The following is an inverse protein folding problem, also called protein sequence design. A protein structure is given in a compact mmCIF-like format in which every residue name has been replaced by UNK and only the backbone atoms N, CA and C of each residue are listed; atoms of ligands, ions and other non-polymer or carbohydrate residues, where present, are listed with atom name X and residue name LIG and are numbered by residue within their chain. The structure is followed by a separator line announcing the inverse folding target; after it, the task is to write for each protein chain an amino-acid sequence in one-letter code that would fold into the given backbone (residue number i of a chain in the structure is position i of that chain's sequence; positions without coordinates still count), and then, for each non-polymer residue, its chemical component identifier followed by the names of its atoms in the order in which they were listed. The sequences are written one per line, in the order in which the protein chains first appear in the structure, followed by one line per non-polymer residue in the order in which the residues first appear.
data_IF_752515722138
#
_entry.id   IF_752515722138
#
_cell.length_a   1.000
_cell.length_b   1.000
_cell.length_c   1.000
_cell.angle_alpha   90.00
_cell.angle_beta   90.00
_cell.angle_gamma   90.00
#
_symmetry.space_group_name_H-M   'P 1'
#
loop_
_entity.id
_entity.type
_entity.pdbx_description
1 polymer ?
#
# COMPACT_ATOMS: atom_id res chain seq x y z
N UNK A 1 -17.82 26.42 -3.46
CA UNK A 1 -16.23 26.13 -3.06
C UNK A 1 -15.25 25.38 -3.82
N UNK A 2 -14.30 25.42 -4.43
CA UNK A 2 -13.34 24.15 -5.04
C UNK A 2 -12.83 23.48 -4.06
N UNK A 3 -13.27 22.12 -4.13
CA UNK A 3 -12.55 21.53 -3.25
C UNK A 3 -11.45 20.67 -3.55
N UNK A 4 -11.04 20.85 -4.67
CA UNK A 4 -9.41 20.89 -4.62
C UNK A 4 -8.64 22.16 -4.91
N UNK A 5 -8.55 23.33 -4.44
CA UNK A 5 -7.47 24.01 -4.05
C UNK A 5 -6.97 24.65 -2.81
N UNK A 6 -5.66 24.69 -2.82
CA UNK A 6 -5.30 25.36 -1.58
C UNK A 6 -6.04 26.43 -0.89
N UNK A 7 -6.03 25.76 0.32
CA UNK A 7 -6.39 26.44 1.65
C UNK A 7 -5.59 27.73 2.21
N UNK A 8 -6.29 29.05 1.87
CA UNK A 8 -5.13 30.51 2.83
C UNK A 8 -5.59 30.36 3.74
N UNK A 9 -7.26 30.43 4.26
CA UNK A 9 -8.03 31.16 5.04
C UNK A 9 -8.44 29.72 6.38
N UNK A 10 -8.06 30.09 7.39
CA UNK A 10 -8.52 29.43 9.18
C UNK A 10 -9.62 28.73 8.91
N UNK A 11 -11.05 29.21 8.17
CA UNK A 11 -12.02 28.63 8.26
C UNK A 11 -12.10 27.54 7.12
N UNK A 12 -11.21 27.77 5.96
CA UNK A 12 -11.48 26.75 4.82
C UNK A 12 -10.60 25.60 5.37
N UNK A 13 -9.50 25.87 5.93
CA UNK A 13 -8.89 24.67 6.48
C UNK A 13 -9.49 24.03 7.34
N UNK A 14 -10.09 24.55 8.38
CA UNK A 14 -10.78 23.87 9.19
C UNK A 14 -12.22 23.00 8.64
N UNK A 15 -12.40 23.53 7.95
CA UNK A 15 -13.83 22.92 7.08
C UNK A 15 -13.51 21.95 6.61
N UNK A 16 -12.35 22.05 5.71
CA UNK A 16 -12.11 21.09 4.67
C UNK A 16 -11.31 19.73 5.49
N UNK A 17 -10.93 19.62 6.63
CA UNK A 17 -10.13 18.86 7.53
C UNK A 17 -11.21 18.49 8.11
N UNK A 18 -12.56 19.12 8.65
CA UNK A 18 -13.74 18.43 9.36
C UNK A 18 -14.29 17.14 8.24
N UNK A 19 -14.45 18.04 6.86
CA UNK A 19 -15.31 16.78 6.10
C UNK A 19 -14.20 15.56 5.30
N UNK A 20 -13.37 15.78 5.67
CA UNK A 20 -11.98 14.34 5.49
C UNK A 20 -12.29 13.57 6.94
N UNK A 21 -12.03 14.46 8.13
CA UNK A 21 -12.81 13.85 9.09
C UNK A 21 -13.65 12.95 9.10
N UNK A 22 -14.99 13.14 8.34
CA UNK A 22 -16.23 12.80 8.28
C UNK A 22 -16.05 11.62 7.62
N UNK A 23 -14.88 11.89 6.33
CA UNK A 23 -15.10 10.34 5.71
C UNK A 23 -14.09 9.50 5.91
N UNK A 24 -13.43 9.49 6.97
CA UNK A 24 -12.44 8.53 7.43
C UNK A 24 -13.42 8.36 8.40
N UNK A 25 -14.54 8.73 9.76
CA UNK A 25 -15.15 7.87 10.21
C UNK A 25 -16.26 7.32 9.16
N UNK A 26 -16.83 7.67 8.87
CA UNK A 26 -17.76 6.97 7.37
C UNK A 26 -16.97 5.55 7.26
N UNK A 27 -15.72 5.59 6.55
CA UNK A 27 -14.71 4.59 6.54
C UNK A 27 -14.35 3.59 7.84
N UNK A 28 -14.41 4.41 9.18
CA UNK A 28 -14.24 3.48 9.91
C UNK A 28 -15.41 2.57 10.75
N UNK A 29 -16.88 3.24 10.47
CA UNK A 29 -18.20 3.08 10.67
C UNK A 29 -18.83 1.62 9.60
N UNK A 30 -18.17 1.78 8.14
CA UNK A 30 -18.77 0.90 7.34
C UNK A 30 -18.05 -0.76 7.53
N UNK A 31 -16.48 -0.20 8.05
CA UNK A 31 -15.69 -1.19 8.30
C UNK A 31 -16.50 -2.45 9.31
N UNK A 32 -16.89 -1.54 10.38
CA UNK A 32 -17.54 -2.46 11.55
C UNK A 32 -18.90 -3.14 11.31
N UNK A 33 -19.52 -2.36 10.52
CA UNK A 33 -20.62 -2.87 9.82
C UNK A 33 -20.90 -3.74 8.83
N UNK A 34 -19.72 -4.14 7.58
CA UNK A 34 -19.57 -4.62 6.94
C UNK A 34 -18.34 -5.26 6.63
N UNK A 35 -18.27 -6.07 7.43
CA UNK A 35 -16.37 -6.49 7.61
C UNK A 35 -15.94 -7.33 6.20
N UNK A 36 -16.81 -7.30 5.27
CA UNK A 36 -16.19 -7.81 3.93
C UNK A 36 -16.06 -7.01 2.84
N UNK A 37 -16.39 -5.46 3.18
CA UNK A 37 -15.59 -3.87 2.74
C UNK A 37 -14.25 -4.01 3.60
N UNK A 38 -13.74 -4.18 4.46
CA UNK A 38 -12.87 -4.13 5.42
C UNK A 38 -11.43 -3.82 4.74
N UNK A 39 -11.21 -4.44 3.86
CA UNK A 39 -9.52 -4.51 3.18
C UNK A 39 -10.14 -3.24 2.08
N UNK A 40 -11.20 -3.17 1.67
CA UNK A 40 -11.05 -1.85 0.50
C UNK A 40 -11.32 -0.79 1.49
N UNK A 41 -11.94 -0.48 2.36
CA UNK A 41 -11.80 0.89 2.81
C UNK A 41 -10.99 0.76 4.03
N UNK A 42 -9.89 -0.27 4.37
CA UNK A 42 -8.30 -0.01 4.22
C UNK A 42 -7.69 0.76 3.85
N UNK A 43 -7.41 0.08 2.46
CA UNK A 43 -6.45 0.89 1.24
C UNK A 43 -6.94 1.91 1.65
N UNK A 44 -7.79 2.58 1.51
CA UNK A 44 -8.59 4.33 0.95
C UNK A 44 -8.26 5.35 2.31
N UNK A 45 -8.29 4.60 3.69
CA UNK A 45 -8.14 5.42 4.69
C UNK A 45 -6.66 6.61 3.97
N UNK A 46 -5.89 6.19 3.86
CA UNK A 46 -4.47 7.26 3.91
C UNK A 46 -5.19 8.42 2.47
N UNK A 47 -5.81 8.48 1.65
CA UNK A 47 -6.57 9.34 0.97
C UNK A 47 -7.10 10.66 1.61
N UNK A 48 -7.96 10.35 2.27
CA UNK A 48 -8.39 11.24 3.27
C UNK A 48 -7.04 12.58 4.10
N UNK A 49 -6.34 11.79 4.37
CA UNK A 49 -5.24 12.54 5.21
C UNK A 49 -3.88 13.02 3.76
N UNK A 50 -3.79 12.37 2.95
CA UNK A 50 -3.20 12.65 1.93
C UNK A 50 -3.81 14.32 1.04
N UNK A 51 -5.02 14.24 0.82
CA UNK A 51 -5.84 15.63 0.40
C UNK A 51 -5.46 16.37 1.39
N UNK A 52 -5.90 16.24 2.75
CA UNK A 52 -5.28 17.30 3.71
C UNK A 52 -3.99 18.23 3.74
N UNK A 53 -2.80 17.07 3.79
CA UNK A 53 -1.47 17.13 3.64
C UNK A 53 -1.21 18.05 2.37
N UNK A 54 -1.95 17.78 1.40
CA UNK A 54 -1.75 18.73 0.08
C UNK A 54 -1.82 19.93 -0.33
N UNK A 55 -3.86 20.13 0.04
CA UNK A 55 -4.65 20.95 0.27
C UNK A 55 -4.73 22.09 1.46
N UNK A 56 -4.01 21.59 2.73
CA UNK A 56 -4.57 22.32 3.59
C UNK A 56 -3.14 23.05 4.04
N UNK A 57 -3.20 24.28 5.71
CA UNK A 57 -2.14 24.38 5.66
C UNK A 57 -1.75 23.82 6.97
N UNK A 58 -0.25 23.06 7.04
CA UNK A 58 0.86 22.71 7.90
C UNK A 58 0.07 22.38 9.21
N UNK A 59 0.42 23.50 9.87
CA UNK A 59 -0.02 24.47 11.02
C UNK A 59 -1.25 23.60 11.80
N UNK A 60 -2.40 23.13 10.73
CA UNK A 60 -3.36 22.69 11.02
C UNK A 60 -3.26 21.08 11.29
N UNK A 61 -2.18 20.22 10.74
CA UNK A 61 -2.30 18.88 10.44
C UNK A 61 -2.65 18.14 12.39
N UNK A 62 -1.89 18.45 13.41
CA UNK A 62 -2.07 18.30 14.33
C UNK A 62 -3.40 17.57 14.86
N UNK A 63 -4.58 19.55 14.34
CA UNK A 63 -5.67 19.32 14.95
C UNK A 63 -6.76 18.07 14.02
N UNK A 64 -6.44 17.65 12.59
CA UNK A 64 -7.10 16.84 12.10
C UNK A 64 -6.48 15.65 12.42
N UNK A 65 -5.26 15.17 12.99
CA UNK A 65 -5.06 14.32 13.37
C UNK A 65 -5.87 13.37 14.86
N UNK A 66 -5.46 14.86 16.33
CA UNK A 66 -6.13 14.46 16.98
C UNK A 66 -7.51 13.87 16.58
N UNK A 67 -8.43 14.98 15.55
CA UNK A 67 -9.58 14.41 15.86
C UNK A 67 -9.81 12.96 15.39
N UNK A 68 -9.27 12.76 14.52
CA UNK A 68 -8.72 11.48 14.12
C UNK A 68 -8.86 10.21 14.70
N UNK A 69 -7.37 10.25 15.69
CA UNK A 69 -7.19 9.96 16.89
C UNK A 69 -8.28 9.58 17.46
N UNK A 70 -8.95 10.76 17.90
CA UNK A 70 -10.43 10.50 19.01
C UNK A 70 -11.29 9.63 18.63
N UNK A 71 -11.80 9.87 17.14
CA UNK A 71 -12.71 9.11 16.71
C UNK A 71 -12.55 7.46 17.10
N UNK A 72 -11.00 7.38 17.23
CA UNK A 72 -10.87 5.40 17.34
C UNK A 72 -11.31 5.12 18.41
N UNK A 73 -11.09 5.94 19.34
CA UNK A 73 -11.56 5.45 20.39
C UNK A 73 -12.87 4.77 20.96
N UNK A 74 -14.05 4.96 19.76
CA UNK A 74 -15.45 4.53 19.79
C UNK A 74 -14.84 2.77 19.21
N UNK A 75 -14.14 2.73 18.35
CA UNK A 75 -13.55 1.54 18.30
C UNK A 75 -11.92 0.82 18.42
N UNK A 76 -11.38 0.71 19.67
CA UNK A 76 -10.06 0.95 19.82
C UNK A 76 -9.04 0.32 18.97
N UNK A 77 -9.64 -1.01 18.71
CA UNK A 77 -8.89 -1.70 17.03
C UNK A 77 -8.62 -0.98 15.72
N UNK A 78 -9.63 0.40 15.84
CA UNK A 78 -9.64 0.72 14.57
C UNK A 78 -8.13 1.39 14.50
N UNK A 79 -7.38 1.97 15.65
CA UNK A 79 -6.35 2.65 16.16
C UNK A 79 -5.26 1.65 15.03
N UNK A 80 -4.97 0.43 15.28
CA UNK A 80 -4.14 -0.14 14.67
C UNK A 80 -4.10 0.16 12.73
N UNK A 81 -4.88 0.61 12.03
CA UNK A 81 -4.87 0.86 10.39
C UNK A 81 -5.02 2.33 10.17
N UNK A 82 -5.75 2.67 11.29
CA UNK A 82 -5.98 4.40 11.26
C UNK A 82 -4.78 5.34 11.78
N UNK A 83 -4.09 5.34 12.27
CA UNK A 83 -2.89 5.86 13.03
C UNK A 83 -1.83 5.83 12.07
N UNK A 84 -1.47 4.26 11.38
CA UNK A 84 -0.45 3.89 10.33
C UNK A 84 -1.00 5.34 8.86
N UNK A 85 -2.16 5.06 8.53
CA UNK A 85 -2.78 5.65 7.57
C UNK A 85 -2.75 7.12 7.47
N UNK A 86 -3.31 7.74 8.52
CA UNK A 86 -2.85 9.22 8.41
C UNK A 86 -1.40 9.64 8.27
N UNK A 87 -0.53 9.07 8.78
CA UNK A 87 1.24 9.64 8.79
C UNK A 87 1.16 9.23 7.74
N UNK A 88 0.91 7.89 6.51
CA UNK A 88 1.30 7.67 5.45
C UNK A 88 0.68 8.59 4.56
N UNK A 89 -0.45 8.93 4.83
CA UNK A 89 -1.28 10.35 4.14
C UNK A 89 -0.54 11.32 4.07
N UNK A 90 -0.14 11.63 5.32
CA UNK A 90 0.35 13.18 5.13
C UNK A 90 1.80 12.91 4.38
N UNK A 91 2.76 11.96 4.35
CA UNK A 91 3.65 12.03 3.75
C UNK A 91 3.83 11.99 2.74
N UNK A 92 2.76 11.10 1.67
CA UNK A 92 1.98 10.85 0.40
C UNK A 92 1.89 12.52 -0.46
N UNK A 93 1.11 13.01 0.54
CA UNK A 93 0.44 14.87 0.08
C UNK A 93 1.63 15.59 0.17
N UNK A 94 2.66 15.58 1.33
CA UNK A 94 3.55 16.58 1.55
C UNK A 94 4.83 16.55 0.32
N UNK A 95 4.82 14.57 -0.10
CA UNK A 95 5.62 14.44 -1.36
C UNK A 95 5.69 15.07 -2.47
N UNK A 96 4.21 14.87 -2.34
CA UNK A 96 3.67 15.40 -4.22
C UNK A 96 3.87 16.97 -4.09
N UNK A 97 3.73 17.56 -2.93
CA UNK A 97 3.92 18.78 -3.14
C UNK A 97 4.80 19.36 -3.11
N UNK A 98 6.22 18.75 -2.55
CA UNK A 98 7.48 18.87 -3.40
C UNK A 98 7.86 18.50 -4.33
N UNK A 99 6.93 17.37 -5.11
CA UNK A 99 7.28 17.18 -6.78
C UNK A 99 8.33 16.20 -6.20
N UNK A 100 8.64 15.61 -5.42
CA UNK A 100 9.37 14.53 -5.50
C UNK A 100 9.13 12.73 -6.03
N UNK A 101 9.90 12.58 -6.35
CA UNK A 101 10.41 11.63 -6.94
C UNK A 101 9.20 10.35 -7.24
N UNK A 102 8.51 9.86 -7.64
CA UNK A 102 7.85 8.70 -6.91
C UNK A 102 8.35 7.40 -6.36
N UNK A 103 9.43 6.96 -7.03
CA UNK A 103 10.19 6.06 -6.39
C UNK A 103 10.76 6.28 -4.97
N UNK A 104 10.79 7.43 -4.53
CA UNK A 104 11.34 7.74 -2.97
C UNK A 104 10.08 7.90 -2.18
N UNK A 105 8.91 8.61 -2.92
CA UNK A 105 7.77 9.23 -1.73
C UNK A 105 6.87 7.40 -1.87
N UNK A 106 7.00 7.04 -2.98
CA UNK A 106 6.37 5.18 -1.84
C UNK A 106 7.18 4.70 -1.09
N UNK A 107 8.59 4.93 -1.33
CA UNK A 107 9.81 4.03 -0.40
C UNK A 107 9.38 4.72 0.86
N UNK A 108 9.39 5.87 1.25
CA UNK A 108 9.33 6.44 2.49
C UNK A 108 8.19 6.31 3.12
N UNK A 109 7.01 6.54 2.01
CA UNK A 109 5.94 5.98 2.74
C UNK A 109 5.36 4.66 3.45
N UNK A 110 5.66 3.32 2.44
CA UNK A 110 5.72 2.72 2.56
C UNK A 110 6.43 2.15 4.30
N UNK A 111 7.75 2.26 4.35
CA UNK A 111 8.55 2.17 4.97
C UNK A 111 7.60 2.87 6.23
N UNK A 112 7.14 3.65 6.80
CA UNK A 112 6.56 4.65 7.75
C UNK A 112 5.16 3.43 8.37
N UNK A 113 4.67 3.29 6.71
CA UNK A 113 3.42 2.83 7.23
C UNK A 113 3.65 1.17 7.92
N UNK A 114 4.49 -0.10 7.51
CA UNK A 114 5.05 -0.46 7.87
C UNK A 114 5.62 -0.82 9.54
N UNK A 115 6.47 -0.04 9.36
CA UNK A 115 6.90 0.44 10.92
C UNK A 115 6.02 0.83 11.84
N UNK A 116 5.13 1.76 11.56
CA UNK A 116 4.03 2.36 12.78
C UNK A 116 3.41 1.01 12.85
N UNK A 117 2.81 0.20 11.73
CA UNK A 117 1.94 -1.37 11.94
C UNK A 117 2.77 -2.01 12.62
N UNK A 118 3.61 -1.97 12.34
CA UNK A 118 4.48 -3.37 13.04
C UNK A 118 4.69 -2.96 14.72
N UNK A 119 5.26 -1.64 14.99
CA UNK A 119 4.82 -0.43 16.46
C UNK A 119 3.56 -1.16 17.37
N UNK A 120 2.57 -1.09 16.29
CA UNK A 120 1.37 -0.61 16.69
C UNK A 120 0.54 -2.52 17.22
N UNK A 121 0.92 -2.95 16.57
CA UNK A 121 0.70 -4.65 17.03
C UNK A 121 1.47 -5.14 18.46
N UNK A 122 2.12 -4.90 19.29
CA UNK A 122 2.43 -5.07 20.90
C UNK A 122 1.75 -3.92 21.56
N UNK A 123 1.07 -3.03 21.28
CA UNK A 123 0.43 -1.81 21.79
C UNK A 123 -1.45 -2.22 21.95
N UNK A 124 -1.60 -2.99 20.87
CA UNK A 124 -2.89 -3.80 20.34
C UNK A 124 -3.23 -4.77 21.55
N UNK A 125 -1.97 -5.36 21.21
CA UNK A 125 -2.10 -6.45 22.02
C UNK A 125 -2.07 -6.25 23.79
N UNK A 126 -1.46 -4.87 23.95
CA UNK A 126 -1.82 -4.74 25.59
C UNK A 126 -2.95 -4.22 25.70
N UNK A 127 -3.20 -3.47 25.05
CA UNK A 127 -4.75 -2.83 25.46
C UNK A 127 -6.36 -3.59 25.51
N UNK A 128 -5.90 -4.88 24.42
CA UNK A 128 -6.71 -5.93 24.19
C UNK A 128 -7.21 -7.21 25.11
N UNK A 129 -5.67 -7.05 25.85
CA UNK A 129 -4.99 -8.42 26.21
C UNK A 129 -5.56 -9.37 25.47
N UNK A 130 -5.07 -9.36 24.14
CA UNK A 130 -5.36 -10.63 23.18
C UNK A 130 -3.91 -10.28 22.11
N UNK A 131 -3.78 -11.89 21.85
CA UNK A 131 -2.49 -11.49 20.59
C UNK A 131 -3.57 -11.63 19.32
N UNK A 132 -3.13 -10.48 18.74
CA UNK A 132 -3.73 -9.97 17.78
C UNK A 132 -3.35 -11.07 16.18
N UNK A 133 -1.78 -11.98 15.86
CA UNK A 133 -1.42 -12.36 15.29
C UNK A 133 -2.29 -13.76 15.28
N UNK A 134 -2.40 -14.16 16.71
CA UNK A 134 -2.92 -15.77 16.73
C UNK A 134 -4.44 -15.10 16.80
N UNK A 135 -5.13 -14.53 17.14
CA UNK A 135 -6.55 -13.94 16.60
C UNK A 135 -7.04 -14.02 15.10
N UNK A 136 -6.22 -13.27 14.69
CA UNK A 136 -6.20 -13.39 13.19
C UNK A 136 -6.17 -14.72 12.50
N UNK A 137 -5.06 -15.36 12.43
CA UNK A 137 -5.09 -16.65 12.33
C UNK A 137 -6.26 -17.69 12.97
N UNK A 138 -6.57 -17.92 13.67
CA UNK A 138 -8.21 -18.61 14.27
C UNK A 138 -9.10 -18.45 13.54
N UNK A 139 -8.96 -16.54 13.10
CA UNK A 139 -10.18 -16.24 12.30
C UNK A 139 -9.99 -16.41 10.84
N UNK A 140 -9.18 -16.72 10.67
CA UNK A 140 -9.06 -17.56 8.54
C UNK A 140 -8.98 -19.18 9.23
N UNK A 141 -8.85 -19.84 10.40
CA UNK A 141 -8.77 -21.12 10.58
C UNK A 141 -7.34 -21.69 10.21
N UNK A 142 -6.36 -20.72 9.87
CA UNK A 142 -5.41 -21.32 9.73
C UNK A 142 -4.34 -22.58 10.84
N UNK A 143 -3.96 -23.11 10.34
CA UNK A 143 -3.14 -24.32 11.33
C UNK A 143 -1.88 -23.70 11.26
N UNK A 144 -1.07 -24.10 12.62
CA UNK A 144 0.04 -23.46 13.17
C UNK A 144 1.09 -24.31 12.51
N UNK A 145 2.13 -23.02 11.95
CA UNK A 145 3.24 -23.23 11.70
C UNK A 145 4.33 -22.48 11.86
N UNK A 146 5.32 -23.06 12.03
CA UNK A 146 6.72 -22.23 12.33
C UNK A 146 6.61 -21.10 12.05
N UNK A 147 6.08 -20.68 10.80
CA UNK A 147 6.20 -19.06 10.30
C UNK A 147 4.86 -18.12 10.29
N UNK A 148 4.01 -18.56 10.97
CA UNK A 148 3.39 -17.48 11.21
C UNK A 148 3.06 -16.45 11.10
N UNK A 149 4.17 -16.03 12.15
CA UNK A 149 4.46 -14.33 12.48
C UNK A 149 5.07 -13.88 11.27
N UNK A 150 6.04 -14.57 10.72
CA UNK A 150 6.54 -14.15 9.16
C UNK A 150 5.35 -13.73 8.03
N UNK A 151 4.74 -14.43 8.20
CA UNK A 151 3.32 -14.23 7.02
C UNK A 151 2.62 -13.27 7.72
N UNK A 152 2.42 -12.74 8.61
CA UNK A 152 1.32 -11.65 9.04
C UNK A 152 1.92 -10.16 8.84
N UNK A 153 3.40 -10.56 9.05
CA UNK A 153 4.44 -9.74 8.59
C UNK A 153 4.69 -9.20 7.11
N UNK A 154 4.74 -9.78 6.43
CA UNK A 154 4.43 -10.21 4.92
C UNK A 154 3.18 -9.44 4.64
N UNK A 155 2.10 -9.84 5.12
CA UNK A 155 0.73 -9.21 5.09
C UNK A 155 0.71 -7.74 4.88
N UNK A 156 1.25 -7.43 6.28
CA UNK A 156 0.66 -6.28 6.57
C UNK A 156 1.82 -5.67 5.22
N UNK A 157 2.76 -5.95 5.01
CA UNK A 157 3.63 -4.95 3.97
C UNK A 157 2.95 -4.85 2.82
N UNK A 158 1.98 -5.85 2.13
CA UNK A 158 1.46 -5.97 1.27
C UNK A 158 0.25 -5.01 1.64
N UNK A 159 -0.43 -5.14 2.33
CA UNK A 159 -1.36 -3.83 2.84
C UNK A 159 -0.90 -2.78 2.16
N UNK A 160 0.37 -2.21 3.75
CA UNK A 160 0.95 -0.62 2.48
C UNK A 160 1.41 -0.21 1.37
N UNK A 161 2.34 -1.62 1.14
CA UNK A 161 2.49 -1.36 -0.26
C UNK A 161 1.08 -1.30 -1.25
N UNK A 162 -0.36 -1.35 -1.47
CA UNK A 162 -1.04 -1.54 -1.85
C UNK A 162 -2.15 -0.08 -1.24
N UNK A 163 -1.83 0.05 -0.30
CA UNK A 163 -2.37 1.37 0.50
C UNK A 163 -1.69 2.78 -0.11
N UNK A 164 -0.60 2.68 0.01
CA UNK A 164 0.65 3.97 -0.54
C UNK A 164 0.49 3.94 -2.51
N UNK A 165 -0.04 2.81 -2.62
CA UNK A 165 0.47 2.72 -4.49
C UNK A 165 -1.42 3.14 -4.90
N UNK A 166 -2.14 2.65 -4.38
CA UNK A 166 -3.37 2.99 -4.71
C UNK A 166 -3.79 4.36 -4.05
N UNK A 167 -3.02 5.05 -2.93
CA UNK A 167 -3.51 6.99 -2.89
C UNK A 167 -2.69 7.46 -3.22
N UNK A 168 -1.34 7.54 -3.88
CA UNK A 168 -0.54 7.84 -4.78
C UNK A 168 -0.98 7.79 -6.00
N UNK A 169 -1.82 7.03 -7.09
CA UNK A 169 -2.97 6.75 -8.16
C UNK A 169 -3.87 7.87 -7.84
N UNK A 170 -4.51 7.80 -6.96
CA UNK A 170 -5.97 8.80 -6.75
C UNK A 170 -5.72 9.86 -6.59
N UNK A 171 -4.53 10.31 -5.88
CA UNK A 171 -4.04 11.68 -5.64
C UNK A 171 -3.28 12.18 -7.27
N UNK A 172 -2.50 11.69 -7.93
CA UNK A 172 -1.75 11.81 -9.42
C UNK A 172 -3.46 12.40 -10.22
N UNK A 173 -3.99 11.56 -9.79
CA UNK A 173 -5.37 11.26 -11.11
C UNK A 173 -6.43 12.68 -10.37
N UNK A 174 -6.18 12.98 -9.30
CA UNK A 174 -7.05 13.99 -9.14
C UNK A 174 -6.02 15.31 -9.64
N UNK A 175 -5.05 15.57 -9.04
CA UNK A 175 -4.14 16.49 -9.07
C UNK A 175 -4.12 16.92 -10.64
N UNK A 176 -4.12 16.13 -11.49
CA UNK A 176 -4.18 16.08 -13.34
C UNK A 176 -4.98 16.90 -13.56
N UNK A 177 -6.59 16.27 -13.33
CA UNK A 177 -7.30 17.44 -13.64
C UNK A 177 -7.81 18.30 -13.56
N UNK A 178 -6.94 18.92 -12.71
CA UNK A 178 -6.24 20.44 -12.23
C UNK A 178 -5.45 20.94 -12.72
N UNK A 179 -4.75 20.43 -13.84
CA UNK A 179 -4.04 21.09 -15.27
C UNK A 179 -2.52 21.15 -14.09
N UNK A 180 -2.41 20.75 -12.81
CA UNK A 180 -1.09 20.38 -12.00
C UNK A 180 -0.30 19.86 -12.70
N UNK A 181 1.06 19.91 -13.13
CA UNK A 181 2.33 19.10 -13.73
C UNK A 181 2.64 18.44 -12.58
N UNK A 182 2.65 16.98 -12.60
CA UNK A 182 3.27 16.19 -11.42
C UNK A 182 4.54 15.81 -11.92
N UNK A 183 5.33 15.46 -11.04
CA UNK A 183 6.61 14.53 -11.53
C UNK A 183 6.18 12.85 -11.97
N UNK A 184 5.73 12.37 -13.13
CA UNK A 184 5.15 10.82 -13.33
C UNK A 184 5.96 10.09 -13.98
N UNK A 185 7.10 10.60 -14.67
CA UNK A 185 7.82 10.18 -15.22
C UNK A 185 8.69 9.02 -14.79
N UNK A 186 8.62 7.62 -15.28
CA UNK A 186 9.23 6.58 -14.44
C UNK A 186 10.52 6.58 -15.30
N UNK A 187 11.58 7.05 -15.58
CA UNK A 187 12.69 7.39 -16.43
C UNK A 187 13.36 6.48 -16.18
N UNK A 188 13.31 5.02 -15.90
CA UNK A 188 14.36 3.95 -15.07
C UNK A 188 13.52 2.57 -15.56
N UNK A 189 12.88 2.19 -16.73
CA UNK A 189 12.57 0.76 -16.82
C UNK A 189 13.59 -0.58 -16.50
N UNK A 190 14.99 -0.14 -16.85
CA UNK A 190 15.92 -1.32 -16.89
C UNK A 190 16.26 -1.67 -15.22
N UNK A 191 16.45 -0.38 -14.80
CA UNK A 191 16.96 -0.13 -13.11
C UNK A 191 15.58 -1.41 -12.51
N UNK A 192 14.49 -1.20 -12.46
CA UNK A 192 13.78 -1.89 -12.50
C UNK A 192 13.36 -2.87 -12.19
N UNK A 193 13.06 -3.66 -13.70
CA UNK A 193 13.62 -4.95 -13.66
C UNK A 193 15.02 -6.09 -13.15
N UNK A 194 16.01 -5.06 -13.05
CA UNK A 194 17.41 -5.74 -12.69
C UNK A 194 16.83 -5.85 -11.22
N UNK A 195 16.26 -4.58 -10.47
CA UNK A 195 16.27 -4.86 -9.28
C UNK A 195 14.97 -5.83 -9.14
N UNK A 196 14.02 -6.26 -9.18
CA UNK A 196 13.37 -7.08 -9.39
C UNK A 196 14.02 -8.25 -9.04
N UNK A 197 14.42 -8.80 -10.69
CA UNK A 197 15.12 -10.01 -10.79
C UNK A 197 16.17 -10.12 -9.96
N UNK A 198 17.20 -9.65 -9.58
CA UNK A 198 17.83 -9.68 -8.46
C UNK A 198 17.56 -9.93 -7.05
N UNK A 199 16.31 -8.74 -6.51
CA UNK A 199 15.62 -9.71 -5.41
C UNK A 199 15.23 -10.36 -5.39
N UNK A 200 14.02 -11.42 -6.63
CA UNK A 200 13.96 -12.67 -6.65
C UNK A 200 15.10 -13.58 -6.34
N UNK A 201 16.27 -13.81 -6.80
CA UNK A 201 17.41 -14.65 -7.26
C UNK A 201 17.85 -14.61 -5.57
N UNK A 202 17.70 -13.12 -4.77
CA UNK A 202 18.05 -13.49 -3.43
C UNK A 202 17.11 -14.19 -3.15
N UNK A 203 15.65 -13.70 -2.50
CA UNK A 203 15.05 -14.77 -2.08
C UNK A 203 14.75 -15.56 -2.21
N UNK A 204 15.15 -16.50 -3.60
CA UNK A 204 15.26 -17.60 -3.55
C UNK A 204 16.24 -18.29 -3.10
N UNK A 205 17.64 -17.75 -3.11
CA UNK A 205 18.76 -18.09 -2.06
C UNK A 205 18.28 -18.34 -0.74
N UNK A 206 17.87 -17.30 0.07
CA UNK A 206 17.31 -17.60 1.10
C UNK A 206 16.29 -18.00 1.34
N UNK A 207 15.01 -18.57 0.57
CA UNK A 207 14.26 -19.60 0.74
C UNK A 207 15.51 -21.00 1.11
N UNK A 208 16.12 -21.35 -0.12
CA UNK A 208 16.87 -22.74 -0.31
C UNK A 208 17.50 -22.75 1.30
N UNK A 209 18.04 -21.86 2.12
CA UNK A 209 18.72 -21.87 3.34
C UNK A 209 17.61 -21.86 4.25
N UNK A 210 16.22 -21.98 4.48
CA UNK A 210 15.14 -21.53 4.81
C UNK A 210 15.56 -20.65 6.04
N UNK A 211 16.23 -19.58 5.58
CA UNK A 211 16.43 -18.14 6.31
C UNK A 211 14.82 -17.54 5.86
N UNK A 212 14.40 -16.65 7.15
CA UNK A 212 13.11 -15.24 6.79
C UNK A 212 13.10 -14.40 6.48
N UNK A 213 14.70 -14.37 6.15
CA UNK A 213 15.18 -13.13 5.24
C UNK A 213 14.74 -12.71 3.34
N UNK A 214 14.23 -14.39 3.52
CA UNK A 214 13.64 -14.34 2.31
C UNK A 214 12.08 -13.86 2.08
N UNK A 215 11.33 -13.41 2.90
CA UNK A 215 10.24 -12.92 2.72
C UNK A 215 10.52 -11.68 2.63
N UNK A 216 11.40 -11.06 3.46
CA UNK A 216 12.13 -9.10 3.26
C UNK A 216 12.84 -8.83 1.50
N UNK A 217 13.17 -9.82 1.39
CA UNK A 217 12.99 -9.53 -0.99
C UNK A 217 12.06 -9.69 -1.16
N UNK A 218 11.22 -10.97 -1.07
CA UNK A 218 10.02 -11.35 -2.14
C UNK A 218 9.02 -9.54 -1.57
N UNK A 219 9.04 -9.16 -0.62
CA UNK A 219 8.36 -7.67 -0.20
C UNK A 219 9.16 -6.72 -1.14
N UNK A 220 10.71 -6.56 -1.44
CA UNK A 220 10.91 -6.00 -2.01
C UNK A 220 11.11 -6.02 -3.74
N UNK A 221 10.83 -7.52 -4.10
CA UNK A 221 10.37 -7.89 -5.34
C UNK A 221 9.10 -7.05 -5.75
N UNK A 222 7.93 -7.24 -4.75
CA UNK A 222 6.90 -6.18 -5.21
C UNK A 222 7.50 -4.89 -4.90
N UNK A 223 7.67 -4.45 -4.77
CA UNK A 223 7.93 -2.44 -5.10
C UNK A 223 8.79 -2.58 -5.87
N UNK A 224 9.54 -2.89 -6.60
CA UNK A 224 9.76 -3.12 -8.45
C UNK A 224 8.58 -3.40 -8.66
N UNK A 225 7.53 -4.45 -8.84
CA UNK A 225 6.94 -4.79 -9.18
C UNK A 225 5.85 -3.44 -9.54
N UNK A 226 5.77 -2.70 -9.01
CA UNK A 226 4.73 -1.70 -8.90
C UNK A 226 5.40 -0.48 -9.30
N UNK A 227 6.18 -0.33 -9.70
CA UNK A 227 6.95 0.53 -10.59
C UNK A 227 6.60 -0.20 -12.05
N UNK A 228 6.80 -1.19 -12.17
CA UNK A 228 6.97 -1.72 -13.72
C UNK A 228 5.31 -1.84 -14.01
N UNK A 229 4.54 -1.44 -12.80
CA UNK A 229 2.77 -1.15 -13.33
C UNK A 229 2.67 -0.29 -13.62
N UNK A 230 3.19 0.77 -13.17
CA UNK A 230 3.19 2.04 -13.30
C UNK A 230 3.62 2.62 -15.07
N UNK A 231 4.02 1.94 -15.25
CA UNK A 231 5.16 1.76 -16.62
C UNK A 231 3.42 1.20 -17.42
N UNK A 232 2.99 0.21 -17.32
CA UNK A 232 2.20 -0.75 -17.97
C UNK A 232 0.59 0.55 -17.96
N UNK A 233 0.58 0.71 -16.76
CA UNK A 233 -0.87 1.76 -16.55
C UNK A 233 -0.68 3.10 -17.38
N UNK A 234 0.23 3.62 -17.85
CA UNK A 234 0.69 4.74 -19.21
C UNK A 234 0.16 4.17 -20.36
N UNK A 235 -0.12 3.00 -20.44
CA UNK A 235 -0.98 2.34 -22.20
C UNK A 235 -2.42 2.29 -22.57
N UNK A 236 -2.17 1.86 -23.18
CA UNK A 236 -3.67 2.33 -23.85
C UNK A 236 -4.87 1.00 -23.41
N UNK A 237 -4.30 0.24 -22.76
CA UNK A 237 -4.85 -1.11 -21.32
C UNK A 237 -4.60 -1.45 -20.64
N UNK A 238 -4.68 -0.22 -19.63
CA UNK A 238 -3.78 -0.63 -18.23
C UNK A 238 -4.59 -1.43 -17.42
N UNK A 239 -6.11 -0.77 -17.46
CA UNK A 239 -6.94 -1.48 -16.53
C UNK A 239 -7.07 -3.59 -16.80
N UNK A 240 -7.42 -3.42 -17.56
CA UNK A 240 -7.10 -5.17 -18.29
C UNK A 240 -5.66 -6.06 -17.62
N UNK A 241 -4.45 -5.29 -17.59
CA UNK A 241 -3.21 -6.15 -17.38
C UNK A 241 -3.06 -5.63 -15.94
N UNK A 242 -3.79 -4.74 -14.49
CA UNK A 242 -3.82 -4.25 -13.62
C UNK A 242 -4.95 -5.43 -13.10
N UNK A 243 -5.99 -6.00 -13.98
CA UNK A 243 -7.38 -6.58 -13.15
C UNK A 243 -6.36 -8.27 -12.89
N UNK A 244 -5.63 -8.20 -14.41
CA UNK A 244 -4.85 -9.85 -14.52
C UNK A 244 -4.17 -10.06 -13.63
N UNK A 245 -3.06 -8.41 -12.92
CA UNK A 245 -1.95 -8.57 -12.23
C UNK A 245 -2.72 -8.96 -10.76
N UNK A 246 -4.07 -8.45 -10.19
CA UNK A 246 -5.04 -8.68 -9.26
C UNK A 246 -5.54 -10.07 -9.14
N UNK A 247 -6.17 -10.26 -10.12
CA UNK A 247 -7.03 -12.10 -10.37
C UNK A 247 -5.48 -12.78 -10.02
N UNK A 248 -4.17 -12.62 -10.68
CA UNK A 248 -2.99 -13.89 -10.20
C UNK A 248 -2.74 -13.66 -8.62
N UNK A 249 -2.46 -12.35 -8.41
CA UNK A 249 -2.21 -12.29 -6.75
C UNK A 249 -2.95 -13.11 -5.94
N UNK A 250 -4.58 -12.30 -6.12
CA UNK A 250 -5.72 -13.50 -5.28
C UNK A 250 -5.79 -14.89 -5.88
N UNK A 251 -5.86 -15.42 -6.72
CA UNK A 251 -5.65 -16.69 -6.59
C UNK A 251 -4.31 -17.26 -6.06
N UNK A 252 -3.69 -16.34 -6.85
CA UNK A 252 -2.04 -17.15 -6.20
C UNK A 252 -2.08 -16.85 -4.16
N UNK A 253 -3.07 -15.95 -4.01
CA UNK A 253 -2.81 -16.03 -2.33
C UNK A 253 -3.91 -16.91 -1.75
N UNK A 254 -5.22 -17.22 -2.48
CA UNK A 254 -6.34 -18.09 -2.26
C UNK A 254 -5.38 -19.68 -2.01
N UNK A 255 -4.65 -19.91 -3.32
CA UNK A 255 -4.04 -20.78 -3.48
C UNK A 255 -2.76 -21.16 -2.17
N UNK A 256 -2.01 -19.87 -1.70
CA UNK A 256 -1.52 -19.84 -0.22
C UNK A 256 -2.17 -20.74 0.64
N UNK A 257 -3.40 -19.88 0.99
CA UNK A 257 -3.97 -20.38 2.00
C UNK A 257 -4.86 -21.36 2.19
N UNK A 258 -5.15 -22.35 0.73
CA UNK A 258 -6.01 -23.48 0.77
C UNK A 258 -4.58 -24.59 0.80
N UNK A 259 -3.23 -24.04 0.52
CA UNK A 259 -2.32 -25.10 0.03
C UNK A 259 -0.89 -25.27 1.07
N UNK A 260 -1.68 -24.85 2.54
CA UNK A 260 -0.72 -24.59 3.63
C UNK A 260 0.13 -25.99 4.18
N UNK A 261 0.11 -26.84 3.87
CA UNK A 261 1.12 -28.02 3.90
C UNK A 261 2.66 -27.36 3.26
N UNK A 262 2.70 -26.19 2.97
CA UNK A 262 4.07 -25.60 2.77
C UNK A 262 4.40 -25.16 4.27
N UNK A 263 5.58 -26.05 5.26
CA UNK A 263 6.11 -26.03 5.59
C UNK A 263 7.37 -25.37 6.02
N UNK A 264 8.06 -24.96 4.73
CA UNK A 264 9.37 -24.58 3.84
C UNK A 264 9.01 -22.97 3.12
N UNK A 265 9.82 -21.98 3.94
CA UNK A 265 10.05 -20.71 3.03
C UNK A 265 10.07 -20.87 1.59
N UNK A 266 10.32 -21.56 0.62
CA UNK A 266 9.93 -21.87 -0.34
C UNK A 266 8.74 -21.45 -1.00
N UNK A 267 7.45 -21.82 -0.26
CA UNK A 267 6.26 -21.29 -0.76
C UNK A 267 5.90 -20.08 -0.83
N UNK A 268 6.94 -19.32 0.21
CA UNK A 268 6.58 -17.59 -0.01
C UNK A 268 7.36 -17.36 -1.41
N UNK A 269 8.27 -18.12 -1.49
CA UNK A 269 8.91 -17.52 -2.90
C UNK A 269 8.08 -17.41 -3.69
N UNK A 270 7.04 -18.70 -3.99
CA UNK A 270 6.06 -18.43 -5.35
C UNK A 270 5.10 -17.49 -5.05
N UNK A 271 4.89 -16.90 -3.89
CA UNK A 271 4.10 -15.71 -3.95
C UNK A 271 4.99 -14.49 -5.21
N UNK A 272 6.23 -14.77 -5.01
CA UNK A 272 7.03 -13.44 -6.50
C UNK A 272 6.80 -13.74 -7.37
N UNK A 273 5.75 -15.01 -7.96
CA UNK A 273 5.62 -15.32 -9.35
C UNK A 273 4.62 -14.00 -9.78
N UNK A 274 3.85 -13.68 -8.93
CA UNK A 274 3.34 -12.46 -9.30
C UNK A 274 4.27 -11.02 -9.83
N UNK A 275 5.13 -10.71 -9.04
CA UNK A 275 6.65 -9.75 -9.59
C UNK A 275 7.05 -10.36 -10.82
N UNK A 276 7.04 -11.52 -10.74
CA UNK A 276 7.89 -11.90 -12.66
C UNK A 276 6.98 -12.14 -13.21
N UNK A 277 5.54 -12.53 -13.53
CA UNK A 277 4.40 -11.54 -14.61
C UNK A 277 4.79 -10.13 -14.65
N UNK A 278 4.58 -9.68 -13.59
CA UNK A 278 4.63 -8.27 -14.32
C UNK A 278 6.04 -7.99 -14.64
N UNK A 279 6.71 -7.98 -14.31
CA UNK A 279 8.10 -7.96 -15.27
C UNK A 279 7.83 -8.26 -16.34
N UNK A 280 7.98 -9.55 -16.83
CA UNK A 280 7.53 -10.42 -18.32
C UNK A 280 6.58 -9.22 -18.84
N UNK A 281 5.33 -9.11 -18.75
CA UNK A 281 4.50 -8.62 -19.08
C UNK A 281 4.85 -6.47 -19.52
N UNK A 282 5.43 -5.92 -18.67
CA UNK A 282 6.22 -4.75 -18.69
C UNK A 282 7.44 -4.80 -20.10
N UNK A 283 8.15 -6.15 -19.57
CA UNK A 283 9.33 -5.88 -21.08
C UNK A 283 8.52 -6.21 -22.45
N UNK A 284 7.86 -7.18 -22.43
CA UNK A 284 6.72 -7.32 -23.87
C UNK A 284 6.57 -6.31 -24.12
N UNK A 285 5.67 -5.04 -23.77
CA UNK A 285 4.65 -3.93 -23.69
C UNK A 285 6.27 -3.05 -24.14
N UNK A 286 7.37 -3.17 -23.39
CA UNK A 286 8.50 -1.81 -24.25
C UNK A 286 8.64 -2.29 -25.62
N UNK A 287 9.00 -3.69 -25.24
CA UNK A 287 9.43 -4.23 -26.82
C UNK A 287 8.62 -3.39 -27.78
N UNK A 288 7.62 -4.22 -27.68
CA UNK A 288 6.29 -3.79 -28.86
C UNK A 288 6.06 -2.37 -28.94
N UNK A 289 6.29 -1.56 -27.98
CA UNK A 289 6.46 0.15 -28.23
C UNK A 289 7.86 0.51 -28.71
N UNK A 290 8.92 0.14 -28.84
CA UNK A 290 9.89 0.43 -29.61
C UNK A 290 9.46 -0.34 -30.97
N UNK A 291 9.11 -1.62 -31.32
CA UNK A 291 9.26 -1.71 -32.61
C UNK A 291 7.75 -1.25 -33.19
N UNK A 292 7.11 -0.71 -32.42
CA UNK A 292 6.16 0.22 -33.22
C UNK A 292 6.55 1.71 -33.48
N UNK A 293 7.48 2.18 -33.03
CA UNK A 293 8.01 3.39 -32.76
C UNK A 293 9.47 3.27 -34.42
N UNK A 294 9.80 2.50 -34.79
CA UNK A 294 10.64 2.36 -35.76
C UNK A 294 10.23 1.92 -36.92
N UNK A 295 9.14 1.74 -36.64
CA UNK A 295 8.05 1.62 -37.93
C UNK A 295 7.51 3.15 -38.45
#
# INVERSE_FOLDING_TARGET
MALFQKKTNIVHNITYMAIMTAINLIFILLDRFLPFLTVLLILLLPFASAVVSYYCLKRYYIIYAIANIGLCFIFIESLFYVVPAICTGFVIGLLLDKKVHPFWMLLSSVVIEAVLAFAFIPLINLMTGSDLIKTTFELFRLKDFAYKPHLMYLAILFVAFAQCTLTHFIMLSEIKKIGIETNTRVDSFGPYILGLLTTLIIALIFALTYSPLSLAFVALSFYFAIFLLFDIALCKKPLVYVCLGFLLTFAFFLFVIFYTKIEKPLGFVLVSLFSLAVAITSFVNNYLLKARNNI
#
